data_IF_873572150170
#
_entry.id   IF_873572150170
#
_cell.length_a   1.000
_cell.length_b   1.000
_cell.length_c   1.000
_cell.angle_alpha   90.00
_cell.angle_beta   90.00
_cell.angle_gamma   90.00
#
_symmetry.space_group_name_H-M   'P 1'
#
loop_
_entity.id
_entity.type
_entity.pdbx_description
1 polymer ?
#
# COMPACT_ATOMS: atom_id res chain seq x y z
N UNK A 1 29.02 -67.15 -18.24
CA UNK A 1 27.49 -66.59 -17.32
C UNK A 1 27.93 -65.92 -16.21
N UNK A 2 27.64 -64.40 -16.28
CA UNK A 2 27.85 -63.68 -15.07
C UNK A 2 26.66 -62.57 -15.07
N UNK A 3 25.43 -62.63 -15.05
CA UNK A 3 24.23 -61.48 -14.45
C UNK A 3 24.68 -60.93 -13.78
N UNK A 4 25.12 -59.66 -14.02
CA UNK A 4 24.82 -58.53 -13.20
C UNK A 4 23.80 -57.83 -13.12
N UNK A 5 22.90 -58.29 -11.77
CA UNK A 5 21.89 -57.41 -11.66
C UNK A 5 21.82 -55.78 -10.88
N UNK A 6 21.36 -54.83 -11.69
CA UNK A 6 21.93 -53.73 -11.44
C UNK A 6 20.30 -53.31 -10.49
N UNK A 7 20.74 -52.73 -8.99
CA UNK A 7 19.88 -52.49 -8.62
C UNK A 7 18.95 -50.77 -8.42
N UNK A 8 18.53 -50.45 -9.30
CA UNK A 8 17.84 -49.05 -9.22
C UNK A 8 17.37 -48.59 -8.06
N UNK A 9 18.20 -48.38 -6.97
CA UNK A 9 18.36 -47.31 -5.48
C UNK A 9 17.14 -46.06 -6.19
N UNK A 10 15.72 -46.18 -6.01
CA UNK A 10 14.51 -44.89 -6.19
C UNK A 10 14.86 -44.16 -5.07
N UNK A 11 15.66 -42.98 -5.31
CA UNK A 11 15.60 -41.92 -3.82
C UNK A 11 14.42 -41.50 -4.22
N UNK A 12 13.40 -41.85 -2.98
CA UNK A 12 12.65 -40.48 -3.17
C UNK A 12 12.95 -39.28 -2.12
N UNK A 13 12.92 -38.09 -3.01
CA UNK A 13 12.89 -36.71 -2.28
C UNK A 13 11.71 -36.61 -1.77
N UNK A 14 11.55 -36.54 -0.38
CA UNK A 14 10.43 -36.00 0.02
C UNK A 14 10.89 -34.25 0.09
N UNK A 15 10.11 -34.01 -0.88
CA UNK A 15 9.96 -32.58 -0.69
C UNK A 15 9.09 -31.83 -0.27
N UNK A 16 9.74 -31.65 1.27
CA UNK A 16 8.89 -30.91 2.35
C UNK A 16 8.72 -28.91 1.49
N UNK A 17 7.69 -28.70 0.99
CA UNK A 17 7.09 -28.01 0.67
C UNK A 17 7.46 -27.13 2.16
N UNK A 18 9.04 -26.33 2.32
CA UNK A 18 8.59 -25.46 2.98
C UNK A 18 7.97 -24.17 2.89
N UNK A 19 6.87 -24.54 3.61
CA UNK A 19 6.22 -22.66 2.71
C UNK A 19 7.12 -21.37 3.45
N UNK A 20 7.63 -21.18 2.14
CA UNK A 20 8.59 -19.98 2.32
C UNK A 20 7.70 -18.63 2.49
N UNK A 21 7.52 -18.06 3.50
CA UNK A 21 7.33 -17.00 4.20
C UNK A 21 8.08 -15.63 3.42
N UNK A 22 7.42 -14.85 2.78
CA UNK A 22 7.52 -13.73 2.37
C UNK A 22 8.00 -12.77 3.31
N UNK A 23 9.35 -11.92 2.70
CA UNK A 23 9.69 -11.10 4.20
C UNK A 23 9.84 -9.58 3.63
N UNK A 24 9.25 -8.33 4.55
CA UNK A 24 8.93 -7.45 3.88
C UNK A 24 10.39 -7.02 4.17
N UNK A 25 11.04 -5.99 2.79
CA UNK A 25 11.86 -5.40 2.57
C UNK A 25 12.44 -4.31 4.44
N UNK A 26 13.92 -4.33 4.02
CA UNK A 26 14.39 -3.55 4.68
C UNK A 26 13.84 -2.11 5.78
N UNK A 27 14.21 -1.20 6.71
CA UNK A 27 14.07 0.18 6.60
C UNK A 27 15.12 0.34 5.96
N UNK A 28 15.25 2.03 5.37
CA UNK A 28 16.80 2.71 5.26
C UNK A 28 16.84 3.17 6.21
N UNK A 29 18.05 3.59 6.12
CA UNK A 29 18.89 4.37 6.98
C UNK A 29 19.17 5.94 7.55
N UNK A 30 18.72 6.61 6.36
CA UNK A 30 18.18 7.62 6.04
C UNK A 30 16.96 8.25 4.95
N UNK A 31 15.99 9.75 4.96
CA UNK A 31 15.37 9.88 3.89
C UNK A 31 15.87 9.58 2.78
N UNK A 32 14.95 9.40 1.71
CA UNK A 32 14.96 9.71 0.68
C UNK A 32 14.51 11.08 -0.12
N UNK A 33 14.74 12.49 -0.20
CA UNK A 33 13.97 13.21 -0.34
C UNK A 33 13.74 13.14 -2.16
N UNK A 34 12.35 13.65 -2.01
CA UNK A 34 11.19 13.39 -3.38
C UNK A 34 12.29 14.68 -4.39
N UNK A 35 12.89 15.38 -4.60
CA UNK A 35 14.11 15.69 -5.21
C UNK A 35 15.52 16.03 -3.92
N UNK A 36 16.36 16.21 -4.86
CA UNK A 36 17.67 16.47 -4.33
C UNK A 36 17.70 17.83 -3.09
N UNK A 37 16.58 18.13 -3.01
CA UNK A 37 16.52 19.32 -1.89
C UNK A 37 16.39 18.41 -0.56
N UNK A 38 17.54 17.90 -0.20
CA UNK A 38 17.59 17.21 1.24
C UNK A 38 16.81 17.74 2.78
N UNK A 39 16.46 19.34 2.45
CA UNK A 39 16.22 19.92 4.25
C UNK A 39 14.99 20.36 3.94
N UNK A 40 13.81 19.92 3.66
CA UNK A 40 12.57 20.72 4.14
C UNK A 40 11.37 18.91 4.84
N UNK A 41 11.16 19.29 6.08
CA UNK A 41 10.27 18.94 7.02
C UNK A 41 9.37 19.93 7.21
N UNK A 42 9.55 21.03 6.36
CA UNK A 42 8.13 21.62 6.37
C UNK A 42 8.29 21.75 4.54
N UNK A 43 7.32 21.18 4.08
CA UNK A 43 7.15 21.50 2.38
C UNK A 43 6.79 22.76 2.19
N UNK A 44 7.01 23.67 2.15
CA UNK A 44 6.32 24.44 1.51
C UNK A 44 6.10 24.60 -0.07
N UNK A 45 4.78 23.87 -0.30
CA UNK A 45 4.53 23.13 -1.66
C UNK A 45 5.01 24.33 -2.55
N UNK A 46 5.68 25.13 -2.82
CA UNK A 46 6.42 25.84 -3.44
C UNK A 46 7.72 25.30 -4.24
N UNK A 47 8.08 24.60 -3.66
CA UNK A 47 8.87 23.61 -4.16
C UNK A 47 8.66 22.21 -5.30
N UNK A 48 8.00 22.13 -5.23
CA UNK A 48 7.39 21.31 -6.03
C UNK A 48 6.75 21.29 -7.47
N UNK A 49 6.84 22.53 -7.72
CA UNK A 49 6.30 23.45 -8.68
C UNK A 49 7.10 22.91 -10.12
N UNK A 50 8.68 22.96 -10.45
CA UNK A 50 8.81 22.85 -11.54
C UNK A 50 8.23 21.59 -12.48
N UNK A 51 8.28 20.45 -12.06
CA UNK A 51 8.10 19.13 -13.10
C UNK A 51 6.43 18.31 -12.44
N UNK A 52 5.69 18.23 -13.22
CA UNK A 52 4.18 17.20 -12.61
C UNK A 52 3.90 16.00 -13.84
N UNK A 53 3.18 15.62 -13.24
CA UNK A 53 3.13 14.05 -14.11
C UNK A 53 3.82 12.83 -14.29
N UNK A 54 3.46 12.35 -14.96
CA UNK A 54 4.26 10.66 -15.04
C UNK A 54 5.64 10.54 -14.90
N UNK A 55 6.27 11.98 -16.19
CA UNK A 55 8.18 11.83 -15.92
C UNK A 55 8.15 11.81 -14.55
N UNK A 56 7.88 13.10 -13.99
CA UNK A 56 8.23 13.60 -12.69
C UNK A 56 7.95 12.48 -11.42
N UNK A 57 7.07 11.32 -11.78
CA UNK A 57 6.60 11.02 -10.20
C UNK A 57 7.80 9.73 -10.98
N UNK A 58 7.92 9.16 -12.22
CA UNK A 58 9.44 8.05 -12.33
C UNK A 58 10.22 8.51 -12.34
N UNK A 59 10.65 9.92 -12.16
CA UNK A 59 12.31 10.40 -11.87
C UNK A 59 12.37 10.08 -10.54
N UNK A 60 11.62 10.64 -9.90
CA UNK A 60 11.57 10.59 -8.10
C UNK A 60 11.61 8.95 -7.79
N UNK A 61 11.29 8.20 -7.93
CA UNK A 61 11.03 6.98 -7.54
C UNK A 61 12.25 6.57 -8.01
N UNK A 62 12.45 5.95 -9.20
CA UNK A 62 13.94 5.31 -9.91
C UNK A 62 15.36 6.27 -9.53
N UNK A 63 14.88 7.67 -8.49
CA UNK A 63 16.11 8.12 -7.94
C UNK A 63 15.83 7.56 -6.82
N UNK A 64 15.30 7.59 -6.33
CA UNK A 64 14.59 6.70 -5.15
C UNK A 64 15.35 4.93 -4.70
N UNK A 65 14.91 4.60 -5.48
CA UNK A 65 15.62 3.46 -5.87
C UNK A 65 16.58 2.98 -5.69
N UNK A 66 17.59 3.88 -6.58
CA UNK A 66 19.33 3.73 -6.71
C UNK A 66 19.67 4.49 -4.93
N UNK A 67 18.88 5.26 -4.75
CA UNK A 67 19.18 5.55 -3.28
C UNK A 67 19.30 4.63 -1.89
N UNK A 68 18.31 3.80 -2.16
CA UNK A 68 17.93 2.85 -1.35
C UNK A 68 18.50 1.62 -1.60
N UNK A 69 19.21 1.08 -2.92
CA UNK A 69 19.87 0.34 -3.35
C UNK A 69 21.51 0.78 -2.72
N UNK A 70 21.40 2.06 -2.56
CA UNK A 70 22.88 1.99 -1.78
C UNK A 70 23.27 2.38 -0.48
N UNK A 71 21.93 2.99 0.34
CA UNK A 71 21.78 2.87 1.57
C UNK A 71 22.14 1.46 2.22
N UNK A 72 21.52 -0.03 1.57
CA UNK A 72 20.76 -1.14 1.77
C UNK A 72 22.40 -2.04 1.36
N UNK A 73 23.34 -1.49 0.84
CA UNK A 73 24.74 -2.30 -0.05
C UNK A 73 23.92 -3.01 -1.11
N UNK A 74 23.12 -2.75 -1.42
CA UNK A 74 22.76 -3.74 -3.13
C UNK A 74 23.08 -3.69 -4.22
N UNK A 75 23.68 -4.18 -4.97
CA UNK A 75 24.05 -4.46 -6.49
C UNK A 75 23.08 -3.69 -6.76
N UNK A 76 23.71 -2.68 -7.88
CA UNK A 76 22.79 -1.74 -8.78
C UNK A 76 22.08 -2.57 -9.40
N UNK A 77 20.61 -1.90 -10.03
CA UNK A 77 19.78 -2.19 -10.74
C UNK A 77 18.94 -3.37 -9.90
N UNK A 78 18.97 -3.97 -8.36
CA UNK A 78 18.40 -5.19 -8.03
C UNK A 78 16.97 -4.48 -8.15
N UNK A 79 16.86 -3.23 -7.67
CA UNK A 79 15.33 -2.96 -7.53
C UNK A 79 15.21 -2.77 -8.82
N UNK A 80 13.90 -2.99 -9.13
CA UNK A 80 13.63 -2.98 -10.62
C UNK A 80 12.84 -1.09 -10.96
N UNK A 81 13.21 -0.32 -11.90
CA UNK A 81 12.60 0.78 -12.57
C UNK A 81 11.06 0.88 -12.28
N UNK A 82 11.02 1.81 -12.03
CA UNK A 82 9.15 2.32 -11.84
C UNK A 82 8.65 2.46 -13.16
N UNK A 83 7.94 1.85 -13.86
CA UNK A 83 7.37 1.90 -15.18
C UNK A 83 5.86 2.06 -15.36
N UNK A 84 5.30 3.77 -15.26
CA UNK A 84 4.20 3.93 -15.53
C UNK A 84 3.78 3.90 -16.82
N UNK A 85 2.22 4.09 -16.75
CA UNK A 85 1.47 4.23 -17.99
C UNK A 85 1.41 6.14 -18.79
N UNK A 86 1.31 5.98 -20.07
CA UNK A 86 1.35 7.60 -20.57
C UNK A 86 0.40 8.25 -19.18
N UNK A 87 0.81 9.21 -19.55
CA UNK A 87 0.04 10.36 -19.09
C UNK A 87 -1.51 10.41 -19.40
N UNK A 88 -1.84 10.38 -20.69
CA UNK A 88 -3.33 10.43 -20.62
C UNK A 88 -4.30 8.88 -20.04
N UNK A 89 -3.49 7.72 -19.83
CA UNK A 89 -3.97 7.09 -19.03
C UNK A 89 -3.84 7.11 -17.71
N UNK A 90 -2.91 7.33 -17.13
CA UNK A 90 -2.82 8.19 -15.93
C UNK A 90 -3.78 8.87 -15.59
N UNK A 91 -3.65 9.95 -16.22
CA UNK A 91 -5.27 10.79 -15.79
C UNK A 91 -6.80 10.48 -16.11
N UNK A 92 -6.51 9.15 -16.75
CA UNK A 92 -7.84 8.76 -16.82
C UNK A 92 -8.08 7.59 -15.44
N UNK A 93 -7.28 7.39 -14.44
CA UNK A 93 -7.17 5.87 -13.49
C UNK A 93 -7.62 7.19 -12.42
N UNK A 94 -8.71 6.58 -11.51
CA UNK A 94 -8.89 6.41 -10.37
C UNK A 94 -8.03 6.73 -9.18
N UNK A 95 -8.13 7.28 -8.07
CA UNK A 95 -6.89 7.41 -7.00
C UNK A 95 -7.02 6.13 -6.70
N UNK A 96 -7.65 5.32 -5.94
CA UNK A 96 -7.62 3.70 -6.25
C UNK A 96 -6.80 3.27 -7.03
N UNK A 97 -6.93 3.06 -7.80
CA UNK A 97 -6.22 2.27 -9.27
C UNK A 97 -4.78 3.39 -9.40
N UNK A 98 -4.33 4.46 -9.33
CA UNK A 98 -3.17 5.15 -9.11
C UNK A 98 -2.54 4.75 -7.58
N UNK A 99 -2.99 4.01 -6.80
CA UNK A 99 -2.58 4.26 -5.18
C UNK A 99 -2.18 2.11 -5.50
N UNK A 100 -3.10 1.63 -5.93
CA UNK A 100 -2.87 -0.10 -6.29
C UNK A 100 -1.60 -0.19 -6.51
N UNK A 101 -1.42 0.65 -8.31
CA UNK A 101 -0.34 0.83 -9.07
C UNK A 101 0.93 1.29 -8.18
N UNK A 102 1.10 1.76 -7.93
CA UNK A 102 1.97 2.42 -7.66
C UNK A 102 2.63 1.66 -5.81
N UNK A 103 1.66 0.96 -5.11
CA UNK A 103 2.07 -0.25 -4.07
C UNK A 103 2.35 -1.32 -4.77
N UNK A 104 1.83 -1.78 -5.96
CA UNK A 104 1.93 -3.30 -6.44
C UNK A 104 3.40 -2.92 -7.23
N UNK A 105 3.63 -1.95 -7.44
CA UNK A 105 5.16 -1.77 -8.26
C UNK A 105 6.08 -1.41 -7.53
N UNK A 106 6.11 -0.84 -6.06
CA UNK A 106 6.67 -0.65 -4.98
C UNK A 106 7.38 -2.05 -4.26
N UNK A 107 6.39 -2.94 -4.21
CA UNK A 107 6.61 -4.52 -3.54
C UNK A 107 6.71 -5.55 -4.56
N UNK A 108 6.43 -5.51 -6.07
CA UNK A 108 7.35 -6.42 -6.98
C UNK A 108 8.24 -5.76 -7.19
N UNK A 109 8.59 -4.76 -7.38
CA UNK A 109 10.01 -3.94 -7.64
C UNK A 109 10.82 -4.48 -7.03
N UNK A 110 11.01 -4.86 -5.51
CA UNK A 110 11.88 -5.53 -4.59
C UNK A 110 11.91 -7.15 -4.82
N UNK A 111 10.91 -7.79 -5.43
CA UNK A 111 11.24 -9.28 -5.51
C UNK A 111 12.45 -9.76 -5.59
N UNK A 112 12.77 -10.55 -4.74
CA UNK A 112 14.03 -11.17 -4.92
C UNK A 112 15.34 -10.53 -4.68
N UNK A 113 15.25 -8.73 -4.01
CA UNK A 113 16.83 -8.41 -4.19
C UNK A 113 17.12 -8.59 -2.51
N UNK A 114 16.68 -9.17 -1.95
CA UNK A 114 17.10 -9.58 -0.70
C UNK A 114 16.48 -11.71 -0.42
N UNK A 115 17.58 -12.44 -0.14
CA UNK A 115 16.71 -13.72 0.43
C UNK A 115 15.83 -13.16 1.25
N UNK A 116 14.55 -14.17 0.78
CA UNK A 116 12.42 -14.35 1.60
C UNK A 116 12.32 -12.77 1.45
N UNK A 117 12.81 -11.79 0.25
CA UNK A 117 11.45 -10.84 0.01
C UNK A 117 11.23 -11.49 -1.25
N UNK A 118 9.77 -11.53 -1.79
CA UNK A 118 9.02 -12.39 -2.58
C UNK A 118 8.39 -11.35 -3.36
N UNK A 119 8.48 -9.99 -2.66
CA UNK A 119 7.86 -9.15 -3.63
C UNK A 119 6.23 -9.02 -4.08
N UNK A 120 5.52 -10.40 -3.05
CA UNK A 120 3.58 -10.26 -3.75
C UNK A 120 2.94 -8.71 -3.84
N UNK A 121 2.31 -8.59 -4.66
CA UNK A 121 1.36 -7.57 -5.06
C UNK A 121 0.23 -7.75 -4.19
N UNK A 122 -0.64 -6.56 -3.82
CA UNK A 122 -1.52 -6.76 -3.21
C UNK A 122 -2.79 -7.45 -4.26
N UNK A 123 -3.99 -8.39 -4.09
CA UNK A 123 -4.95 -8.50 -5.38
C UNK A 123 -5.39 -7.38 -5.64
N UNK A 124 -6.20 -6.16 -5.01
CA UNK A 124 -6.63 -5.50 -5.49
C UNK A 124 -7.61 -4.70 -4.54
N UNK A 125 -8.61 -3.60 -4.26
CA UNK A 125 -9.06 -2.74 -3.70
C UNK A 125 -10.42 -3.56 -2.97
N UNK A 126 -10.53 -3.37 -1.83
CA UNK A 126 -11.88 -4.56 -1.30
C UNK A 126 -12.85 -3.40 -1.26
N UNK A 127 -14.29 -3.21 -1.52
CA UNK A 127 -15.05 -2.29 -1.62
C UNK A 127 -15.19 -1.80 -0.39
N UNK A 128 -16.21 -2.85 0.27
CA UNK A 128 -16.36 -2.25 1.67
C UNK A 128 -15.15 -2.13 2.51
N UNK A 129 -13.86 -2.51 2.86
CA UNK A 129 -13.15 -1.97 3.38
C UNK A 129 -12.42 -0.62 2.80
N UNK A 130 -12.88 -0.01 1.84
CA UNK A 130 -11.94 1.22 1.10
C UNK A 130 -13.33 2.18 1.34
N UNK A 131 -14.47 2.13 1.89
CA UNK A 131 -15.77 2.69 2.07
C UNK A 131 -15.34 2.78 3.79
N UNK A 132 -14.73 1.91 4.28
CA UNK A 132 -14.15 1.86 5.71
C UNK A 132 -13.23 2.94 5.76
N UNK A 133 -12.06 3.34 4.57
CA UNK A 133 -11.15 3.55 4.62
C UNK A 133 -11.88 5.10 4.09
N UNK A 134 -12.55 5.55 3.40
CA UNK A 134 -13.15 6.43 2.67
C UNK A 134 -13.56 7.52 4.37
N UNK A 135 -14.22 6.69 4.71
CA UNK A 135 -15.22 7.40 6.45
C UNK A 135 -14.39 7.82 7.29
N UNK A 136 -12.90 6.93 7.35
CA UNK A 136 -12.07 7.92 8.30
C UNK A 136 -11.52 8.75 7.70
N UNK A 137 -10.94 9.64 6.96
CA UNK A 137 -10.72 10.07 5.77
C UNK A 137 -11.74 10.77 5.31
N UNK A 138 -13.23 10.95 5.77
CA UNK A 138 -14.00 11.81 6.08
C UNK A 138 -14.26 12.68 7.56
N UNK A 139 -14.16 11.97 8.71
CA UNK A 139 -13.87 12.04 10.01
C UNK A 139 -13.00 12.93 10.02
N UNK A 140 -11.26 12.82 9.91
CA UNK A 140 -10.28 13.76 9.61
C UNK A 140 -10.51 15.28 8.71
N UNK A 141 -11.02 15.06 7.96
CA UNK A 141 -11.63 16.03 6.89
C UNK A 141 -12.34 17.07 8.06
N UNK A 142 -13.59 16.52 8.66
CA UNK A 142 -14.73 17.04 9.04
C UNK A 142 -14.08 17.65 10.45
N UNK A 143 -13.10 16.99 10.85
CA UNK A 143 -12.67 17.63 12.50
C UNK A 143 -11.35 18.23 12.34
N UNK A 144 -11.02 18.44 10.89
CA UNK A 144 -9.54 19.12 11.08
C UNK A 144 -8.09 18.41 11.43
N UNK A 145 -8.68 17.51 11.54
CA UNK A 145 -7.91 16.44 12.44
C UNK A 145 -6.29 16.05 11.51
N UNK A 146 -5.37 15.50 12.60
CA UNK A 146 -4.40 14.17 11.63
C UNK A 146 -4.12 13.10 12.57
N UNK A 147 -3.85 12.18 12.10
CA UNK A 147 -3.23 10.61 12.67
C UNK A 147 -4.31 9.65 12.55
N UNK A 148 -4.47 8.70 13.21
CA UNK A 148 -4.67 7.37 13.63
C UNK A 148 -5.57 6.97 14.61
N UNK A 149 -6.02 8.20 15.39
CA UNK A 149 -6.98 7.58 16.88
C UNK A 149 -7.62 9.05 16.49
N UNK A 150 -8.25 9.57 16.22
CA UNK A 150 -9.04 10.89 15.75
C UNK A 150 -10.43 10.41 16.87
N UNK A 151 -11.08 11.06 17.54
CA UNK A 151 -12.19 10.35 17.76
C UNK A 151 -13.56 10.63 17.27
N UNK A 152 -14.66 9.58 17.29
CA UNK A 152 -15.29 10.21 16.19
C UNK A 152 -16.41 10.38 17.40
N UNK A 153 -16.94 10.31 18.48
CA UNK A 153 -17.33 10.33 19.21
C UNK A 153 -18.03 8.79 19.66
N UNK A 154 -17.72 7.54 18.82
CA UNK A 154 -17.36 6.63 19.22
C UNK A 154 -16.58 5.49 19.55
N UNK A 155 -16.26 5.52 20.64
CA UNK A 155 -14.30 4.57 20.80
C UNK A 155 -14.55 3.43 20.33
N UNK A 156 -15.44 2.83 19.79
CA UNK A 156 -15.38 1.31 19.24
C UNK A 156 -14.64 1.60 18.15
N UNK A 157 -14.39 2.63 17.07
CA UNK A 157 -14.04 2.74 16.25
C UNK A 157 -12.92 3.71 15.66
N UNK A 158 -12.36 4.39 16.74
CA UNK A 158 -11.46 5.35 16.79
C UNK A 158 -10.21 4.60 16.56
N UNK A 159 -9.58 3.94 16.63
CA UNK A 159 -8.88 2.86 15.81
C UNK A 159 -8.67 2.05 14.88
N UNK A 160 -7.55 1.70 14.18
CA UNK A 160 -7.89 1.14 13.09
C UNK A 160 -8.28 -0.22 13.16
N UNK A 161 -7.93 -0.97 13.93
CA UNK A 161 -8.36 -2.70 14.41
C UNK A 161 -9.88 -2.39 14.70
N UNK A 162 -10.17 -1.82 15.46
CA UNK A 162 -11.09 -1.49 15.81
C UNK A 162 -12.37 -0.86 14.65
N UNK A 163 -12.06 -0.36 13.76
CA UNK A 163 -12.62 -0.07 12.58
C UNK A 163 -13.24 -1.02 11.49
N UNK A 164 -12.19 -1.88 11.30
CA UNK A 164 -12.38 -3.22 11.14
C UNK A 164 -12.91 -4.44 11.60
N UNK A 165 -13.02 -4.25 13.27
CA UNK A 165 -13.71 -5.32 14.09
C UNK A 165 -15.12 -4.91 13.93
N UNK A 166 -15.29 -3.71 13.60
CA UNK A 166 -16.53 -3.32 13.68
C UNK A 166 -17.14 -3.25 12.29
N UNK A 167 -16.80 -3.38 11.66
CA UNK A 167 -17.58 -3.23 10.01
C UNK A 167 -18.36 -4.32 9.74
N UNK A 168 -19.43 -3.68 9.20
CA UNK A 168 -20.55 -5.43 9.17
C UNK A 168 -20.10 -6.13 7.93
N UNK A 169 -19.14 -5.48 7.12
CA UNK A 169 -19.11 -6.70 5.95
C UNK A 169 -17.82 -7.26 6.16
N UNK A 170 -16.56 -6.30 6.78
CA UNK A 170 -15.32 -6.91 7.05
C UNK A 170 -15.11 -8.17 8.95
N UNK A 171 -15.90 -7.11 9.70
CA UNK A 171 -15.77 -7.73 10.73
C UNK A 171 -16.56 -8.82 11.29
N UNK A 172 -16.88 -9.17 12.44
CA UNK A 172 -17.61 -10.38 12.87
C UNK A 172 -18.53 -11.07 12.28
N UNK A 173 -18.51 -11.33 11.61
CA UNK A 173 -20.07 -11.63 10.31
C UNK A 173 -20.75 -12.96 11.09
N UNK A 174 -22.09 -12.55 11.21
CA UNK A 174 -23.22 -13.72 12.01
C UNK A 174 -23.33 -14.95 10.58
N UNK A 175 -22.93 -16.15 10.99
CA UNK A 175 -23.09 -16.87 9.81
C UNK A 175 -24.59 -17.53 10.73
N UNK A 176 -26.07 -17.22 9.80
CA UNK A 176 -27.15 -17.32 9.77
C UNK A 176 -27.38 -19.23 9.39
N UNK A 177 -26.94 -20.26 9.86
CA UNK A 177 -27.05 -21.30 9.34
C UNK A 177 -28.57 -21.91 9.16
N UNK A 178 -29.05 -22.30 8.59
CA UNK A 178 -30.60 -22.40 7.93
C UNK A 178 -30.71 -23.20 8.82
N UNK A 179 -30.15 -24.27 9.85
CA UNK A 179 -30.57 -25.20 10.61
C UNK A 179 -30.09 -24.26 11.93
N UNK A 180 -31.10 -24.29 13.00
CA UNK A 180 -31.17 -23.88 14.17
C UNK A 180 -29.97 -24.41 15.19
N UNK A 181 -29.21 -23.70 15.76
CA UNK A 181 -28.47 -23.48 16.78
C UNK A 181 -27.04 -23.13 17.38
N UNK A 182 -26.41 -22.34 16.33
CA UNK A 182 -24.73 -21.63 17.12
C UNK A 182 -24.54 -20.92 16.01
N UNK A 183 -24.73 -19.10 15.85
CA UNK A 183 -24.38 -18.53 15.09
C UNK A 183 -23.36 -18.45 15.65
N UNK A 184 -21.81 -19.43 14.72
CA UNK A 184 -20.02 -19.06 14.62
C UNK A 184 -20.16 -17.59 13.74
N UNK A 185 -19.71 -16.80 14.69
CA UNK A 185 -19.26 -15.35 14.02
C UNK A 185 -18.02 -15.69 13.47
N UNK A 186 -18.02 -15.10 12.36
CA UNK A 186 -16.59 -15.35 11.90
C UNK A 186 -15.80 -14.24 11.12
N UNK A 187 -14.58 -13.67 11.42
CA UNK A 187 -13.87 -12.50 11.18
C UNK A 187 -13.34 -12.65 9.54
N UNK A 188 -14.01 -11.84 8.50
CA UNK A 188 -13.57 -11.38 7.25
C UNK A 188 -11.90 -11.05 7.10
N UNK A 189 -11.05 -11.05 7.89
CA UNK A 189 -9.78 -10.65 8.42
C UNK A 189 -9.29 -11.62 8.99
N UNK A 190 -7.97 -11.21 9.05
CA UNK A 190 -6.20 -12.09 9.96
C UNK A 190 -5.82 -10.62 10.23
N UNK A 191 -5.36 -11.13 11.61
CA UNK A 191 -4.54 -9.53 12.38
C UNK A 191 -3.26 -9.43 11.28
N UNK A 192 -3.25 -8.17 11.57
CA UNK A 192 -1.86 -7.71 10.83
C UNK A 192 -1.30 -7.16 11.88
N UNK A 193 -0.02 -6.69 11.66
CA UNK A 193 0.77 -5.81 13.00
C UNK A 193 0.58 -4.29 12.53
N UNK A 194 0.17 -3.78 11.61
CA UNK A 194 -0.43 -2.97 11.07
C UNK A 194 -1.46 -2.48 9.74
N UNK A 195 -2.22 -1.69 10.07
CA UNK A 195 -3.24 -1.53 8.86
C UNK A 195 -3.33 -0.68 8.18
N UNK A 196 -2.52 0.64 8.81
CA UNK A 196 -3.42 2.10 8.37
C UNK A 196 -1.90 2.89 8.00
N UNK A 197 -1.76 3.78 6.96
CA UNK A 197 -1.44 4.86 6.62
C UNK A 197 -2.11 6.00 6.81
N UNK A 198 -1.81 7.14 7.26
CA UNK A 198 -2.11 8.71 7.36
C UNK A 198 -1.29 9.08 6.31
N UNK A 199 -1.66 10.28 5.37
CA UNK A 199 -0.96 11.59 4.83
C UNK A 199 -1.64 12.51 4.79
N UNK A 200 -1.21 13.90 5.32
CA UNK A 200 -1.76 14.99 5.21
C UNK A 200 -1.27 16.09 4.03
N UNK A 201 -1.44 17.17 3.81
CA UNK A 201 -0.83 18.00 3.15
C UNK A 201 -1.70 19.87 3.50
N UNK A 202 -0.88 20.60 2.91
CA UNK A 202 -1.64 22.16 2.85
C UNK A 202 -0.79 22.95 1.76
N UNK A 203 -1.36 23.60 1.18
CA UNK A 203 -1.07 24.63 0.34
C UNK A 203 -1.95 26.01 1.05
N UNK A 204 -0.79 27.07 0.45
CA UNK A 204 -1.21 28.39 0.86
C UNK A 204 -0.98 29.33 -0.43
N UNK A 205 -1.81 30.01 -0.58
CA UNK A 205 -1.95 31.21 -1.49
C UNK A 205 -2.40 32.50 -1.04
N UNK A 206 -1.70 33.45 -1.40
CA UNK A 206 -2.15 34.86 -1.21
C UNK A 206 -3.42 35.32 -2.53
N UNK A 207 -3.97 34.50 -3.81
CA UNK A 207 -4.74 34.01 -4.18
C UNK A 207 -5.67 33.47 -3.43
N UNK A 208 -6.48 32.89 -4.94
CA UNK A 208 -6.76 31.72 -4.33
C UNK A 208 -6.40 30.34 -4.30
N UNK A 209 -6.21 29.61 -3.09
CA UNK A 209 -5.99 28.07 -2.74
C UNK A 209 -6.83 27.15 -3.39
N UNK A 210 -6.04 26.27 -4.29
CA UNK A 210 -7.09 25.21 -4.57
C UNK A 210 -6.17 23.57 -4.87
N UNK A 211 -6.99 22.92 -5.86
CA UNK A 211 -6.37 21.49 -6.04
C UNK A 211 -4.61 21.49 -6.82
N UNK A 212 -4.37 22.74 -7.53
CA UNK A 212 -3.19 22.80 -7.57
C UNK A 212 -2.32 23.17 -6.86
N UNK A 213 -2.72 24.00 -5.76
CA UNK A 213 -1.70 24.46 -4.30
C UNK A 213 -0.97 23.18 -3.90
N UNK A 214 -1.32 21.88 -3.98
CA UNK A 214 -1.64 20.64 -3.80
C UNK A 214 -0.66 19.46 -4.81
N UNK A 215 -0.13 19.91 -5.47
CA UNK A 215 -0.02 18.46 -6.44
C UNK A 215 0.49 17.50 -5.94
N UNK A 216 -0.31 16.59 -6.82
CA UNK A 216 0.49 15.30 -6.80
C UNK A 216 0.54 14.36 -5.00
N UNK A 217 -0.76 14.54 -4.22
CA UNK A 217 -0.74 14.26 -3.22
C UNK A 217 -0.85 12.63 -2.57
N UNK A 218 -1.44 11.98 -3.92
CA UNK A 218 -1.54 10.28 -3.78
C UNK A 218 0.40 9.65 -4.18
N UNK A 219 0.85 10.33 -5.35
CA UNK A 219 2.20 9.64 -5.31
C UNK A 219 3.32 10.39 -4.68
N UNK A 220 2.50 11.80 -3.93
CA UNK A 220 3.63 12.04 -2.74
C UNK A 220 3.71 11.22 -0.98
N UNK A 221 2.10 11.17 -1.20
CA UNK A 221 1.93 10.16 0.18
C UNK A 221 2.55 8.73 0.16
N UNK A 222 2.96 7.93 -1.10
CA UNK A 222 3.27 7.04 -1.63
C UNK A 222 4.89 6.61 -1.15
N UNK A 223 5.37 7.71 -2.32
CA UNK A 223 6.59 7.93 -1.88
C UNK A 223 6.88 8.56 -0.15
N UNK A 224 6.36 8.95 0.13
CA UNK A 224 6.85 9.53 1.48
C UNK A 224 6.97 8.62 2.67
N UNK A 225 5.84 7.97 2.25
CA UNK A 225 5.25 6.32 3.34
C UNK A 225 7.00 5.39 3.33
N UNK A 226 7.18 5.43 1.90
CA UNK A 226 8.33 4.27 1.01
C UNK A 226 9.79 4.96 1.83
N UNK A 227 10.24 6.21 1.33
CA UNK A 227 11.44 6.90 0.79
C UNK A 227 11.81 7.75 2.05
N UNK A 228 10.87 8.52 2.61
CA UNK A 228 10.73 9.81 3.69
C UNK A 228 10.43 9.61 4.69
N UNK A 229 10.15 8.15 5.31
CA UNK A 229 9.58 8.03 6.53
C UNK A 229 10.30 7.79 7.97
N UNK A 230 11.57 8.62 7.65
CA UNK A 230 12.57 8.36 9.02
C UNK A 230 12.46 8.85 10.14
N UNK A 231 11.40 9.58 10.65
CA UNK A 231 10.29 10.53 11.74
C UNK A 231 9.67 9.50 12.30
N UNK A 232 8.62 8.67 11.87
CA UNK A 232 8.07 7.78 12.36
C UNK A 232 8.77 6.29 12.52
N UNK A 233 10.19 6.27 12.67
CA UNK A 233 11.00 5.29 12.44
C UNK A 233 10.50 4.48 11.62
N UNK A 234 10.04 4.47 10.65
CA UNK A 234 10.05 3.88 8.81
C UNK A 234 8.74 2.99 8.73
N UNK A 235 8.11 3.04 10.40
CA UNK A 235 6.82 2.44 10.30
C UNK A 235 5.47 2.50 8.86
N UNK A 236 5.45 3.72 8.32
CA UNK A 236 4.32 4.14 7.18
C UNK A 236 5.54 3.29 6.04
N UNK A 237 6.67 2.99 6.01
CA UNK A 237 7.57 2.10 4.83
C UNK A 237 7.21 0.42 5.27
N UNK A 238 6.98 0.26 6.59
CA UNK A 238 7.03 -1.09 7.12
C UNK A 238 5.42 -1.68 6.42
N UNK A 239 4.22 -0.60 6.24
CA UNK A 239 3.53 -0.90 6.11
C UNK A 239 2.88 -1.13 4.70
N UNK A 240 3.49 0.21 4.29
CA UNK A 240 3.38 -0.25 2.42
C UNK A 240 3.72 -1.27 2.03
N UNK A 241 4.95 -1.96 2.83
CA UNK A 241 5.70 -2.77 2.21
C UNK A 241 5.69 -4.28 2.68
N UNK A 242 4.52 -4.15 3.62
CA UNK A 242 4.58 -5.59 4.30
C UNK A 242 4.32 -6.60 3.56
N UNK A 243 4.77 -8.11 3.66
CA UNK A 243 4.64 -9.35 3.27
C UNK A 243 4.45 -9.90 4.40
N UNK A 244 4.40 -11.64 4.15
CA UNK A 244 4.39 -12.48 5.46
C UNK A 244 4.85 -12.11 7.20
N UNK A 245 6.50 -11.90 6.96
CA UNK A 245 6.89 -11.76 7.99
C UNK A 245 8.01 -9.98 7.80
N UNK A 246 7.35 -9.13 8.77
CA UNK A 246 8.18 -7.14 9.00
C UNK A 246 8.61 -7.74 9.86
N UNK A 247 9.52 -6.83 10.25
CA UNK A 247 10.40 -6.28 11.46
C UNK A 247 9.73 -5.80 12.77
N UNK A 248 8.16 -5.37 12.38
CA UNK A 248 7.46 -5.00 13.59
C UNK A 248 6.04 -5.72 13.88
N UNK A 249 6.40 -7.33 13.51
CA UNK A 249 5.26 -8.39 13.59
C UNK A 249 5.01 -9.01 12.64
N UNK A 250 4.07 -9.92 12.54
CA UNK A 250 3.49 -10.56 11.70
C UNK A 250 2.94 -9.87 10.32
N UNK A 251 2.88 -9.95 9.23
CA UNK A 251 2.07 -9.21 8.42
C UNK A 251 0.84 -10.50 8.07
N UNK A 252 0.91 -10.83 6.50
CA UNK A 252 -0.18 -11.20 5.65
C UNK A 252 -0.09 -12.92 5.83
N UNK A 253 -1.00 -13.31 5.31
CA UNK A 253 -1.15 -14.83 5.14
C UNK A 253 -1.20 -14.91 3.89
N UNK A 254 -0.56 -15.12 2.87
CA UNK A 254 -0.69 -15.90 1.77
C UNK A 254 -1.61 -17.20 1.51
N UNK A 255 -2.52 -17.09 1.95
CA UNK A 255 -3.59 -18.59 2.13
C UNK A 255 -5.44 -17.83 2.01
N UNK A 256 -5.33 -16.73 0.92
CA UNK A 256 -6.35 -16.47 0.66
C UNK A 256 -6.08 -15.90 -0.79
N UNK A 257 -7.19 -16.59 -2.03
CA UNK A 257 -6.92 -16.02 -3.65
C UNK A 257 -5.88 -16.70 -4.25
N UNK A 258 -5.11 -16.15 -5.33
CA UNK A 258 -3.70 -16.25 -5.82
C UNK A 258 -2.67 -16.47 -5.04
N UNK A 259 -1.68 -17.19 -5.24
CA UNK A 259 -0.46 -17.37 -4.74
C UNK A 259 0.33 -16.28 -5.11
N UNK A 260 0.61 -15.28 -6.22
CA UNK A 260 0.68 -14.14 -6.11
C UNK A 260 0.54 -12.58 -6.25
N UNK A 261 -0.33 -12.97 -5.09
CA UNK A 261 -1.00 -11.76 -4.24
C UNK A 261 -1.53 -12.38 -2.95
N UNK A 262 -1.02 -10.57 -2.00
CA UNK A 262 -1.07 -11.08 -0.49
C UNK A 262 -2.19 -9.52 -0.19
N UNK A 263 -3.38 -10.17 0.64
CA UNK A 263 -4.24 -8.85 0.97
C UNK A 263 -4.65 -8.04 -0.01
N UNK A 264 -5.81 -7.41 0.44
CA UNK A 264 -6.15 -6.18 -0.14
C UNK A 264 -6.14 -5.07 0.24
N UNK A 265 -6.33 -3.72 -0.37
CA UNK A 265 -6.17 -2.44 -0.24
C UNK A 265 -7.33 -1.66 0.18
N UNK A 266 -7.14 -0.77 1.33
CA UNK A 266 -8.24 0.47 0.71
C UNK A 266 -7.11 1.75 1.26
N UNK A 267 -7.81 2.75 -0.05
CA UNK A 267 -7.43 4.05 0.17
C UNK A 267 -8.07 5.04 -0.65
N UNK A 268 -8.09 6.11 -0.15
CA UNK A 268 -9.08 7.35 -0.02
C UNK A 268 -8.55 8.04 0.15
N UNK A 269 -8.58 10.01 -0.83
CA UNK A 269 -8.25 11.14 -0.25
C UNK A 269 -9.61 12.04 -0.59
N UNK A 270 -9.92 12.98 -0.01
CA UNK A 270 -10.30 14.23 0.52
C UNK A 270 -9.46 15.10 0.44
N UNK A 271 -9.88 16.28 -0.38
CA UNK A 271 -9.58 17.83 -0.28
C UNK A 271 -10.20 18.77 -0.15
N UNK A 272 -10.25 20.09 0.15
CA UNK A 272 -11.04 21.58 0.16
C UNK A 272 -10.21 22.43 1.09
N UNK A 273 -10.94 23.76 0.80
CA UNK A 273 -10.01 24.44 1.64
C UNK A 273 -10.78 24.91 2.54
N UNK A 274 -11.61 23.79 2.98
CA UNK A 274 -12.12 23.74 4.46
C UNK A 274 -11.35 23.00 5.55
N UNK A 275 -10.46 22.21 4.63
CA UNK A 275 -9.63 20.97 5.47
C UNK A 275 -8.30 22.11 5.56
N UNK A 276 -7.93 22.29 6.79
CA UNK A 276 -6.75 22.74 7.21
C UNK A 276 -6.33 22.99 8.31
N UNK A 277 -5.75 21.69 8.51
CA UNK A 277 -5.37 20.63 9.16
C UNK A 277 -3.56 21.70 10.38
N UNK A 278 -2.72 22.47 9.53
CA UNK A 278 -2.21 23.08 9.95
C UNK A 278 -1.68 24.58 10.41
N UNK A 279 -3.10 25.21 10.71
CA UNK A 279 -3.29 26.28 10.67
C UNK A 279 -2.65 27.24 9.50
N UNK A 280 -4.08 27.83 9.25
CA UNK A 280 -3.97 28.90 7.66
C UNK A 280 -2.96 30.18 8.44
N UNK A 281 -2.08 30.70 7.95
CA UNK A 281 -1.64 31.92 8.26
C UNK A 281 -2.46 33.15 7.91
N UNK A 282 -2.52 34.05 8.72
CA UNK A 282 -3.33 35.71 8.39
C UNK A 282 -3.34 36.00 7.06
N UNK A 283 -4.36 36.41 5.84
CA UNK A 283 -4.18 37.18 4.72
C UNK A 283 -3.87 35.76 3.99
N UNK A 284 -3.82 34.42 3.92
CA UNK A 284 -3.61 33.88 3.18
C UNK A 284 -4.73 32.21 2.89
N UNK A 285 -5.50 32.00 1.91
CA UNK A 285 -6.13 31.08 1.39
C UNK A 285 -5.33 29.74 2.09
N UNK A 286 -5.88 28.57 2.83
CA UNK A 286 -5.51 27.48 2.50
C UNK A 286 -6.19 26.47 1.92
N UNK A 287 -5.70 25.49 1.10
CA UNK A 287 -5.91 24.29 0.73
C UNK A 287 -5.13 22.61 1.56
N UNK A 288 -6.23 22.00 2.00
CA UNK A 288 -5.54 20.76 2.38
C UNK A 288 -6.15 19.57 1.92
N UNK A 289 -5.65 18.57 1.88
CA UNK A 289 -5.86 17.39 1.28
C UNK A 289 -5.37 16.40 2.26
N UNK A 290 -5.99 15.27 3.17
CA UNK A 290 -6.27 14.22 3.49
C UNK A 290 -6.15 12.64 2.55
N UNK A 291 -5.01 11.80 3.03
CA UNK A 291 -4.91 10.89 1.98
C UNK A 291 -4.78 8.99 3.39
N UNK A 292 -5.70 8.49 3.52
CA UNK A 292 -5.49 7.44 4.24
C UNK A 292 -5.38 6.25 3.16
N UNK A 293 -4.55 5.21 3.96
CA UNK A 293 -4.62 3.88 3.27
C UNK A 293 -4.43 3.07 4.45
N UNK A 294 -5.37 2.12 4.01
CA UNK A 294 -5.73 0.99 4.62
C UNK A 294 -4.95 -0.51 4.18
N UNK A 295 -4.63 -1.75 4.86
CA UNK A 295 -4.02 -3.28 4.59
C UNK A 295 -5.27 -3.95 5.57
N UNK A 296 -5.31 -5.04 4.43
CA UNK A 296 -6.57 -5.87 5.09
C UNK A 296 -6.32 -7.54 4.50
N UNK A 297 -5.99 -8.39 5.81
CA UNK A 297 -5.34 -10.01 5.60
C UNK A 297 -6.84 -10.28 5.17
N UNK A 298 -7.38 -11.15 4.17
CA UNK A 298 -8.52 -11.86 4.09
C UNK A 298 -8.20 -12.99 4.83
N UNK A 299 -9.38 -13.85 5.56
CA UNK A 299 -9.13 -14.98 5.83
C UNK A 299 -8.96 -15.83 5.32
N UNK A 300 -8.10 -17.01 5.77
CA UNK A 300 -7.93 -18.03 4.94
C UNK A 300 -9.08 -18.78 4.06
N UNK A 301 -8.60 -18.82 2.47
CA UNK A 301 -9.53 -19.41 1.41
C UNK A 301 -9.99 -21.02 2.22
N UNK A 302 -9.66 -21.61 2.67
CA UNK A 302 -9.85 -23.00 3.23
C UNK A 302 -10.47 -23.17 4.61
N UNK A 303 -10.25 -22.08 5.42
CA UNK A 303 -11.38 -21.81 6.66
C UNK A 303 -12.87 -21.80 6.55
N UNK A 304 -13.00 -22.23 7.36
CA UNK A 304 -14.71 -22.97 7.14
C UNK A 304 -15.63 -21.39 7.34
N UNK A 305 -16.51 -21.12 6.36
CA UNK A 305 -17.37 -19.92 6.84
C UNK A 305 -16.42 -18.55 5.79
N UNK A 306 -14.99 -18.94 5.00
CA UNK A 306 -14.96 -18.09 4.17
C UNK A 306 -15.49 -17.67 2.65
N UNK A 307 -16.61 -18.64 2.83
CA UNK A 307 -17.24 -18.63 1.60
C UNK A 307 -18.59 -17.15 1.96
N UNK A 308 -18.83 -16.58 3.48
CA UNK A 308 -19.79 -16.23 2.82
C UNK A 308 -19.07 -14.55 3.40
N UNK A 309 -17.84 -14.26 3.05
CA UNK A 309 -16.83 -13.05 3.16
C UNK A 309 -17.39 -12.13 1.91
N UNK A 310 -17.56 -12.80 0.97
CA UNK A 310 -18.24 -11.91 0.48
C UNK A 310 -17.44 -10.91 -0.37
N UNK A 311 -16.14 -10.68 -0.24
CA UNK A 311 -15.50 -9.94 -1.13
C UNK A 311 -15.69 -9.40 -2.21
N UNK A 312 -15.82 -7.90 -2.54
CA UNK A 312 -16.03 -7.34 -3.52
C UNK A 312 -14.26 -6.44 -4.12
N UNK A 313 -14.19 -6.79 -4.78
CA UNK A 313 -12.66 -6.47 -5.74
C UNK A 313 -13.98 -5.03 -6.31
N UNK A 314 -13.09 -4.09 -6.09
CA UNK A 314 -13.79 -2.66 -7.15
C UNK A 314 -12.44 -2.45 -7.93
N UNK A 315 -11.47 -2.56 -7.86
CA UNK A 315 -9.58 -2.46 -8.62
C UNK A 315 -8.96 -3.79 -8.71
N UNK A 316 -8.85 -4.34 -9.18
CA UNK A 316 -8.69 -5.19 -9.29
C UNK A 316 -6.86 -5.52 -9.87
N UNK A 317 -5.84 -5.70 -9.80
CA UNK A 317 -4.40 -5.49 -10.06
C UNK A 317 -4.10 -6.15 -11.69
N UNK A 318 -4.66 -7.32 -11.55
CA UNK A 318 -4.76 -7.84 -12.99
C UNK A 318 -5.57 -6.64 -14.46
N UNK A 319 -6.02 -5.96 -13.66
CA UNK A 319 -7.13 -4.49 -13.94
C UNK A 319 -6.29 -3.69 -14.60
N UNK A 320 -5.14 -3.13 -13.64
CA UNK A 320 -4.16 -2.32 -14.35
C UNK A 320 -3.91 -2.12 -15.26
N UNK A 321 -3.62 -0.79 -16.04
CA UNK A 321 -2.64 -0.28 -16.72
C UNK A 321 -1.49 -1.14 -16.92
N UNK A 322 -1.40 -2.35 -17.95
CA UNK A 322 -0.06 -3.06 -18.01
C UNK A 322 1.12 -1.59 -18.92
N UNK A 323 2.49 -1.70 -18.53
CA UNK A 323 3.40 -0.78 -18.90
C UNK A 323 3.64 -1.30 -20.49
N UNK A 324 3.22 -0.45 -21.86
CA UNK A 324 3.85 -0.86 -23.03
C UNK A 324 5.11 -1.41 -22.88
N UNK A 325 5.15 -2.46 -22.96
CA UNK A 325 6.67 -2.79 -23.40
C UNK A 325 7.40 -2.02 -24.75
N UNK A 326 8.34 -1.56 -24.53
CA UNK A 326 8.97 -0.92 -25.64
C UNK A 326 9.37 -1.79 -26.15
N UNK A 327 8.98 -1.74 -27.83
CA UNK A 327 9.52 -3.03 -29.19
C UNK A 327 10.43 -2.34 -29.00
N UNK A 328 11.77 -3.07 -28.26
CA UNK A 328 13.20 -2.57 -28.90
C UNK A 328 12.98 -3.78 -30.20
N UNK A 329 12.82 -2.71 -31.08
CA UNK A 329 12.80 -3.27 -32.27
C UNK A 329 14.67 -3.03 -32.81
N UNK A 330 15.20 -4.05 -32.29
CA UNK A 330 16.60 -4.10 -33.01
C UNK A 330 16.77 -3.78 -34.18
N UNK A 331 17.17 -2.52 -34.75
CA UNK A 331 17.04 -2.91 -36.26
C UNK A 331 18.92 -3.63 -36.35
N UNK A 332 18.73 -5.08 -37.55
CA UNK A 332 19.46 -5.29 -38.17
C UNK A 332 20.22 -4.60 -39.09
#
# INVERSE_FOLDING_TARGET
MHNVTAQATLSSFLFICSVVCADSPPSLTQRIAWNDNSNLDVVQDSQYSAEKGVAAVTAAFNHARREEETQLGLPANVIKDLILPKQEVWDTMSDDAKALYLINDARTARADMMPGVLGLALAGVESSFDLMVENYAILLHNTNAKGHYQPSGNPAIDNPLARIQQDPYIGLKTRLNSAKKATKKIACYESLARYENVAFFSGYSLGKADASTVPLPIERSIYNWIYNDAKSGWQYRQTVLLQDNGSIGKGFNNNNGDAQHEGFLGFHRISSANYTPFHVPEGVNGYGVVVVMGLLDPIASNKKGAENCEYSISVRTEDLPVPEKTLIISAN
#
